data_IF_106912691645
#
_entry.id   IF_106912691645
#
_cell.length_a   1.000
_cell.length_b   1.000
_cell.length_c   1.000
_cell.angle_alpha   90.00
_cell.angle_beta   90.00
_cell.angle_gamma   90.00
#
_symmetry.space_group_name_H-M   'P 1'
#
loop_
_entity.id
_entity.type
_entity.pdbx_description
1 polymer ?
#
# COMPACT_ATOMS: atom_id res chain seq x y z
N UNK A 1 -4.01 -1.85 21.63
CA UNK A 1 -2.84 -1.41 20.43
C UNK A 1 -1.58 -2.19 21.02
N UNK A 2 -1.72 -3.70 20.67
CA UNK A 2 -0.58 -4.17 20.37
C UNK A 2 0.22 -4.55 19.57
N UNK A 3 1.52 -5.01 19.82
CA UNK A 3 2.70 -5.04 18.67
C UNK A 3 1.90 -5.26 17.16
N UNK A 4 1.21 -6.43 17.17
CA UNK A 4 0.34 -6.90 15.90
C UNK A 4 -0.59 -5.34 15.17
N UNK A 5 -0.78 -4.91 16.38
CA UNK A 5 -1.86 -4.02 15.47
C UNK A 5 -0.53 -3.03 14.82
N UNK A 6 -0.10 -2.57 15.10
CA UNK A 6 1.34 -1.66 15.03
C UNK A 6 1.68 -2.19 13.75
N UNK A 7 1.85 -3.60 13.49
CA UNK A 7 2.42 -3.98 11.99
C UNK A 7 1.49 -3.97 11.04
N UNK A 8 0.23 -4.18 11.35
CA UNK A 8 -0.52 -4.74 10.28
C UNK A 8 -1.20 -2.95 9.45
N UNK A 9 -1.11 -2.03 10.55
CA UNK A 9 -1.11 -0.56 9.93
C UNK A 9 0.40 0.05 9.22
N UNK A 10 1.28 -0.39 10.07
CA UNK A 10 2.67 0.09 9.84
C UNK A 10 3.00 -0.11 8.19
N UNK A 11 2.49 -1.65 7.57
CA UNK A 11 2.85 -2.22 6.25
C UNK A 11 1.60 -1.47 5.18
N UNK A 12 0.63 -1.93 5.90
CA UNK A 12 -0.71 -1.06 4.95
C UNK A 12 0.05 0.63 4.36
N UNK A 13 0.37 1.25 5.38
CA UNK A 13 0.60 2.33 5.27
C UNK A 13 2.12 2.41 4.68
N UNK A 14 2.67 1.81 4.59
CA UNK A 14 3.93 1.58 3.66
C UNK A 14 3.75 1.16 2.20
N UNK A 15 3.02 0.10 2.55
CA UNK A 15 2.56 -0.36 0.53
C UNK A 15 1.82 1.38 0.05
N UNK A 16 1.87 2.34 0.67
CA UNK A 16 0.37 3.35 0.18
C UNK A 16 1.74 4.35 -0.72
N UNK A 17 2.75 4.86 -0.32
CA UNK A 17 3.34 5.63 -0.79
C UNK A 17 4.04 5.24 -1.93
N UNK A 18 4.71 3.84 -1.37
CA UNK A 18 5.46 2.98 -2.33
C UNK A 18 4.75 2.77 -3.78
N UNK A 19 3.67 2.45 -3.63
CA UNK A 19 2.69 2.27 -4.65
C UNK A 19 2.43 3.53 -5.50
N UNK A 20 2.31 4.53 -5.26
CA UNK A 20 2.12 5.46 -5.89
C UNK A 20 3.43 6.12 -6.59
N UNK A 21 4.32 6.27 -5.58
CA UNK A 21 6.16 6.83 -6.23
C UNK A 21 6.22 5.70 -7.20
N UNK A 22 5.80 4.37 -7.21
CA UNK A 22 6.33 3.17 -8.07
C UNK A 22 5.24 3.29 -9.12
N UNK A 23 4.22 3.29 -9.33
CA UNK A 23 3.47 3.94 -10.23
C UNK A 23 3.92 5.37 -11.13
N UNK A 24 4.19 6.25 -10.23
CA UNK A 24 4.93 7.96 -11.29
C UNK A 24 5.85 7.82 -11.87
N UNK A 25 6.56 6.73 -11.50
CA UNK A 25 8.58 6.35 -11.95
C UNK A 25 9.04 6.55 -10.88
N UNK A 26 8.31 7.55 -10.17
CA UNK A 26 9.28 8.17 -9.13
C UNK A 26 10.30 6.72 -8.53
N UNK A 27 11.53 7.31 -8.31
CA UNK A 27 12.60 6.20 -7.81
C UNK A 27 13.03 6.71 -6.67
N UNK A 28 12.70 5.80 -5.63
CA UNK A 28 13.10 5.52 -4.08
C UNK A 28 13.75 4.54 -3.62
N UNK A 29 14.34 4.52 -2.03
CA UNK A 29 14.63 3.41 -1.90
C UNK A 29 13.66 2.73 -1.39
N UNK A 30 13.35 1.18 -1.73
CA UNK A 30 12.77 0.17 -1.06
C UNK A 30 13.57 -1.10 -0.20
N UNK A 31 12.84 -1.46 0.76
CA UNK A 31 13.24 -3.18 0.49
C UNK A 31 13.67 -4.02 -0.13
N UNK A 32 13.45 -3.87 -1.29
CA UNK A 32 13.91 -4.49 -2.82
C UNK A 32 14.98 -3.38 -3.55
N UNK A 33 15.08 -2.80 -3.02
CA UNK A 33 15.95 -2.02 -3.87
C UNK A 33 16.24 -0.66 -4.27
N UNK A 34 16.70 0.14 -5.06
CA UNK A 34 16.18 0.86 -5.60
C UNK A 34 15.45 1.53 -7.14
N UNK A 35 14.28 2.15 -6.87
CA UNK A 35 13.61 1.99 -8.62
C UNK A 35 12.12 1.99 -8.27
N UNK A 36 12.06 2.33 -9.51
CA UNK A 36 10.29 2.19 -9.06
C UNK A 36 9.67 1.02 -9.55
N UNK A 37 10.49 0.02 -10.30
CA UNK A 37 9.56 -1.60 -10.11
C UNK A 37 9.66 -2.21 -8.70
N UNK A 38 10.89 -1.19 -8.25
CA UNK A 38 11.58 -1.65 -6.71
C UNK A 38 10.31 -1.54 -5.72
N UNK A 39 9.83 -0.24 -5.71
CA UNK A 39 8.81 0.16 -5.03
C UNK A 39 7.70 -0.74 -5.26
N UNK A 40 7.43 -0.72 -6.62
CA UNK A 40 5.96 -1.26 -6.71
C UNK A 40 5.87 -2.97 -6.34
N UNK A 41 7.19 -3.49 -6.43
CA UNK A 41 6.93 -4.57 -5.68
C UNK A 41 7.15 -5.08 -4.16
N UNK A 42 7.61 -3.69 -3.56
CA UNK A 42 7.97 -3.48 -2.11
C UNK A 42 6.68 -3.37 -1.48
N UNK A 43 5.46 -1.95 -2.51
CA UNK A 43 4.90 -1.63 -2.23
C UNK A 43 3.76 -3.05 -2.05
N UNK A 44 3.24 -4.55 -3.15
CA UNK A 44 2.82 -5.01 -3.12
C UNK A 44 2.95 -6.36 -1.92
N UNK A 45 4.10 -6.49 -1.35
CA UNK A 45 4.65 -6.94 -0.47
C UNK A 45 4.17 -6.70 1.00
N UNK A 46 4.23 -5.25 1.12
CA UNK A 46 4.08 -4.81 2.12
C UNK A 46 2.15 -4.52 2.40
N UNK A 47 1.13 -4.84 1.38
CA UNK A 47 -0.07 -4.80 0.96
C UNK A 47 -0.14 -6.45 1.42
N UNK A 48 0.06 -7.51 1.03
CA UNK A 48 0.13 -8.86 1.36
C UNK A 48 0.13 -9.71 3.06
N UNK A 49 1.79 -8.92 2.91
CA UNK A 49 1.77 -9.14 4.68
C UNK A 49 1.11 -8.30 5.97
N UNK A 50 0.27 -7.09 5.25
CA UNK A 50 -0.63 -6.52 6.45
C UNK A 50 -1.91 -7.06 6.15
N UNK A 51 -2.07 -7.58 5.29
CA UNK A 51 -3.69 -8.83 4.92
C UNK A 51 -3.50 -9.55 5.94
N UNK A 52 -2.19 -10.79 5.57
CA UNK A 52 -1.74 -12.19 5.98
C UNK A 52 -2.00 -11.59 7.51
N UNK A 53 -1.09 -10.80 8.32
CA UNK A 53 -1.67 -10.35 9.85
C UNK A 53 -3.23 -10.31 10.30
N UNK A 54 -3.34 -9.54 9.19
CA UNK A 54 -4.75 -9.00 9.67
C UNK A 54 -5.91 -10.00 9.63
N UNK A 55 -5.72 -11.28 8.74
CA UNK A 55 -6.58 -12.27 8.86
C UNK A 55 -6.08 -13.24 9.58
N UNK A 56 -4.92 -13.50 9.82
CA UNK A 56 -4.02 -14.52 10.86
C UNK A 56 -4.56 -13.86 12.24
N UNK A 57 -4.95 -12.75 12.53
CA UNK A 57 -4.88 -12.41 13.68
C UNK A 57 -6.50 -12.21 13.93
N UNK A 58 -7.72 -11.55 13.18
CA UNK A 58 -8.87 -11.48 13.12
C UNK A 58 -9.90 -12.14 12.19
N UNK A 59 -9.06 -12.72 11.60
CA UNK A 59 -10.30 -13.14 10.87
C UNK A 59 -10.32 -12.57 9.78
N UNK A 60 -11.73 -12.85 8.49
CA UNK A 60 -11.62 -12.13 7.30
C UNK A 60 -12.81 -11.22 7.82
N UNK A 61 -14.02 -11.15 9.25
CA UNK A 61 -14.23 -10.11 9.43
C UNK A 61 -13.98 -8.95 9.95
N UNK A 62 -12.51 -9.43 10.62
CA UNK A 62 -11.70 -8.34 11.17
C UNK A 62 -11.64 -7.32 10.10
N UNK A 63 -11.22 -7.33 8.71
CA UNK A 63 -10.97 -6.61 7.68
C UNK A 63 -12.29 -5.43 7.95
N UNK A 64 -13.49 -5.86 7.94
CA UNK A 64 -14.97 -5.20 7.91
C UNK A 64 -15.22 -4.39 9.39
N UNK A 65 -15.00 -5.10 10.28
CA UNK A 65 -14.56 -4.82 12.09
C UNK A 65 -13.84 -3.99 12.49
N UNK A 66 -12.74 -3.73 11.65
CA UNK A 66 -11.35 -2.48 12.00
C UNK A 66 -11.81 -1.59 10.65
N UNK A 67 -12.45 -0.38 11.32
CA UNK A 67 -13.24 0.86 10.53
C UNK A 67 -12.01 1.69 9.66
N UNK A 68 -10.76 1.98 10.93
CA UNK A 68 -9.47 2.69 10.60
C UNK A 68 -8.90 1.61 9.01
N UNK A 69 -9.04 0.42 9.47
CA UNK A 69 -8.10 -0.52 8.40
C UNK A 69 -8.65 -0.81 6.84
N UNK A 70 -10.04 -0.20 6.88
CA UNK A 70 -10.76 -0.82 6.36
C UNK A 70 -11.08 0.61 5.17
N UNK A 71 -10.77 2.01 6.23
CA UNK A 71 -10.54 2.94 5.31
C UNK A 71 -9.43 3.35 4.38
N UNK A 72 -8.66 2.97 5.24
CA UNK A 72 -7.18 3.03 4.95
C UNK A 72 -6.80 2.10 3.55
N UNK A 73 -7.42 0.91 3.66
CA UNK A 73 -7.32 0.07 2.38
C UNK A 73 -8.01 0.63 1.43
N UNK A 74 -9.49 1.19 1.65
CA UNK A 74 -9.85 1.37 0.48
C UNK A 74 -9.28 2.88 -0.22
N UNK A 75 -8.41 3.43 0.98
CA UNK A 75 -8.11 4.62 -0.26
C UNK A 75 -6.75 4.08 -0.95
N UNK A 76 -6.03 3.03 -0.34
CA UNK A 76 -4.75 2.50 -0.84
C UNK A 76 -5.43 1.85 -2.40
N UNK A 77 -6.56 1.33 -2.32
CA UNK A 77 -7.02 0.95 -3.72
C UNK A 77 -7.73 1.91 -4.87
N UNK A 78 -8.20 3.18 -3.96
CA UNK A 78 -8.61 3.94 -4.89
C UNK A 78 -7.59 4.68 -5.78
N UNK A 79 -6.16 4.76 -5.09
CA UNK A 79 -5.30 5.20 -5.65
C UNK A 79 -4.68 4.09 -6.13
N UNK A 80 -4.78 2.72 -6.40
CA UNK A 80 -3.94 2.14 -7.25
C UNK A 80 -5.07 2.16 -8.66
N UNK A 81 -6.38 2.51 -8.73
CA UNK A 81 -7.29 2.80 -9.77
C UNK A 81 -7.02 4.10 -10.00
N UNK A 82 -6.91 4.76 -9.55
CA UNK A 82 -7.54 6.72 -9.99
C UNK A 82 -5.83 7.01 -10.01
N UNK A 83 -4.75 6.51 -9.82
CA UNK A 83 -3.38 6.66 -10.16
C UNK A 83 -2.74 6.55 -11.84
N UNK A 84 -3.55 5.78 -12.62
CA UNK A 84 -3.00 5.67 -13.98
C UNK A 84 -3.56 6.63 -14.55
N UNK A 85 -5.09 7.37 -14.01
CA UNK A 85 -5.60 8.51 -14.97
C UNK A 85 -4.57 9.72 -14.56
N UNK A 86 -4.72 9.72 -13.12
CA UNK A 86 -3.81 10.88 -12.65
C UNK A 86 -2.43 11.00 -13.23
N UNK A 87 -1.52 10.07 -13.63
CA UNK A 87 -0.57 10.00 -14.40
C UNK A 87 -0.83 10.39 -15.76
N UNK A 88 -1.99 9.87 -16.24
CA UNK A 88 -2.39 10.48 -17.33
C UNK A 88 -2.83 12.19 -17.75
N UNK A 89 -3.25 12.20 -16.96
CA UNK A 89 -3.89 14.01 -16.21
C UNK A 89 -2.29 14.64 -16.38
N UNK A 90 -1.63 14.32 -15.28
CA UNK A 90 -1.03 15.64 -14.69
C UNK A 90 0.85 15.07 -14.58
N UNK A 91 0.71 14.03 -15.36
CA UNK A 91 1.88 13.52 -15.47
C UNK A 91 3.06 14.29 -16.48
N UNK A 92 4.06 14.82 -16.39
CA UNK A 92 4.75 15.75 -17.74
C UNK A 92 5.05 14.37 -18.36
N UNK A 93 4.90 15.13 -19.84
CA UNK A 93 5.49 14.28 -21.23
C UNK A 93 6.73 14.68 -21.17
N UNK A 94 7.44 13.85 -20.59
CA UNK A 94 8.85 13.67 -21.33
C UNK A 94 8.84 13.00 -22.70
#
# INVERSE_FOLDING_TARGET
MNITDFLIGFFLMNAMPHFILGHWGTRMLSGFGFGNKANLAWALANLVTSLTIMIYTYGLSGILDHGIYLGALSMLILFWIASPLWKKLFGERN
#
